data_IF_503956819907
#
_entry.id   IF_503956819907
#
_cell.length_a   1.000
_cell.length_b   1.000
_cell.length_c   1.000
_cell.angle_alpha   90.00
_cell.angle_beta   90.00
_cell.angle_gamma   90.00
#
_symmetry.space_group_name_H-M   'P 1'
#
loop_
_entity.id
_entity.type
_entity.pdbx_description
1 polymer ?
#
# COMPACT_ATOMS: atom_id res chain seq x y z
N UNK A 1 32.18 6.49 7.67
CA UNK A 1 30.71 5.99 7.65
C UNK A 1 31.63 4.32 6.91
N UNK A 2 31.57 3.32 7.11
CA UNK A 2 31.93 2.29 6.10
C UNK A 2 31.46 2.11 4.62
N UNK A 3 31.89 1.93 4.02
CA UNK A 3 31.37 1.69 2.26
C UNK A 3 31.17 0.19 2.42
N UNK A 4 30.15 0.08 1.73
CA UNK A 4 29.84 -1.25 1.58
C UNK A 4 30.51 -1.74 -0.09
N UNK A 5 30.86 -2.99 -0.54
CA UNK A 5 31.47 -3.15 -1.61
C UNK A 5 30.64 -4.51 -1.54
N UNK A 6 30.03 -4.45 -3.25
CA UNK A 6 29.81 -5.46 -3.87
C UNK A 6 30.73 -5.93 -5.11
N UNK A 7 30.97 -6.97 -5.02
CA UNK A 7 32.33 -7.55 -6.16
C UNK A 7 33.58 -6.33 -6.58
N UNK A 8 33.91 -5.63 -5.07
CA UNK A 8 34.75 -4.95 -4.68
C UNK A 8 34.41 -3.93 -5.91
N UNK A 9 33.26 -3.40 -6.01
CA UNK A 9 33.01 -2.13 -6.38
C UNK A 9 32.43 -1.60 -5.06
N UNK A 10 32.88 -0.56 -4.55
CA UNK A 10 32.62 0.45 -3.37
C UNK A 10 30.95 0.81 -4.09
N UNK A 11 29.46 1.08 -3.19
CA UNK A 11 28.71 1.18 -3.31
C UNK A 11 27.70 1.94 -2.18
N UNK A 12 27.28 3.05 -2.43
CA UNK A 12 26.24 3.90 -1.47
C UNK A 12 25.07 3.72 -0.85
N UNK A 13 24.55 2.46 -1.12
CA UNK A 13 23.55 1.57 -0.98
C UNK A 13 23.99 0.51 0.78
N UNK A 14 23.15 0.73 1.28
CA UNK A 14 23.04 0.32 2.71
C UNK A 14 21.70 -0.55 2.89
N UNK A 15 21.93 -0.83 4.07
CA UNK A 15 20.22 -1.23 4.30
C UNK A 15 19.53 -0.16 5.14
N UNK A 16 18.74 -0.44 4.66
CA UNK A 16 17.33 -0.22 5.26
C UNK A 16 17.05 -0.13 6.56
N UNK A 17 16.94 1.17 7.53
CA UNK A 17 16.88 1.10 8.99
C UNK A 17 16.04 -0.02 9.23
N UNK A 18 16.23 -1.02 10.03
CA UNK A 18 15.23 -1.99 10.50
C UNK A 18 14.13 -1.38 11.03
N UNK A 19 12.67 -2.08 10.94
CA UNK A 19 11.52 -1.89 11.44
C UNK A 19 11.10 -1.55 12.79
N UNK A 20 12.67 -1.73 13.55
CA UNK A 20 12.99 -1.61 15.03
C UNK A 20 13.61 0.01 15.20
N UNK A 21 14.33 0.46 14.27
CA UNK A 21 14.59 1.40 14.69
C UNK A 21 14.03 2.28 14.76
N UNK A 22 14.30 3.62 15.59
CA UNK A 22 13.33 4.76 15.46
C UNK A 22 13.63 5.71 14.04
N UNK A 23 14.48 5.95 13.49
CA UNK A 23 14.19 5.95 11.78
C UNK A 23 13.25 5.86 11.10
N UNK A 24 12.91 4.32 11.20
CA UNK A 24 11.86 3.63 10.45
C UNK A 24 10.85 4.14 10.45
N UNK A 25 10.56 4.89 11.25
CA UNK A 25 8.74 5.68 11.47
C UNK A 25 8.12 4.53 11.18
N UNK A 26 8.29 3.24 11.66
CA UNK A 26 7.22 2.24 11.53
C UNK A 26 6.16 2.12 12.42
N UNK A 27 4.79 2.06 12.46
CA UNK A 27 4.23 1.78 13.44
C UNK A 27 3.35 0.27 13.53
N UNK A 28 3.87 -0.64 13.33
CA UNK A 28 3.98 -2.20 13.71
C UNK A 28 2.99 -2.68 12.13
N UNK A 29 2.45 -4.25 12.42
CA UNK A 29 0.83 -4.90 11.69
C UNK A 29 0.07 -4.71 12.49
N UNK A 30 -0.89 -4.07 11.92
CA UNK A 30 -1.87 -4.05 12.23
C UNK A 30 -3.15 -5.11 11.90
N UNK A 31 -3.10 -5.87 11.91
CA UNK A 31 -3.75 -7.10 10.81
C UNK A 31 -4.96 -7.12 11.65
N UNK A 32 -6.24 -7.17 10.52
CA UNK A 32 -7.74 -6.91 11.40
C UNK A 32 -8.53 -7.14 9.84
N UNK A 33 -9.82 -7.45 9.92
CA UNK A 33 -11.09 -7.66 9.29
C UNK A 33 -11.94 -6.58 9.91
N UNK A 34 -12.70 -5.51 9.26
CA UNK A 34 -13.90 -5.07 9.52
C UNK A 34 -14.71 -4.61 8.54
N UNK A 35 -15.78 -4.61 8.82
CA UNK A 35 -16.74 -4.10 7.82
C UNK A 35 -16.93 -2.63 7.92
N UNK A 36 -17.33 -1.86 6.92
CA UNK A 36 -17.09 -0.17 6.75
C UNK A 36 -18.54 -0.31 6.15
N UNK A 37 -19.66 -0.09 6.79
CA UNK A 37 -20.75 0.43 6.56
C UNK A 37 -20.80 1.44 5.33
N UNK A 38 -21.90 1.49 4.73
CA UNK A 38 -22.53 2.13 3.36
C UNK A 38 -22.52 3.41 4.36
N UNK A 39 -22.09 4.94 4.16
CA UNK A 39 -22.13 6.19 3.92
C UNK A 39 -20.40 5.98 5.10
N UNK A 40 -19.93 5.33 5.41
CA UNK A 40 -18.51 5.53 6.42
C UNK A 40 -17.27 6.37 5.84
N UNK A 41 -16.94 7.28 6.71
CA UNK A 41 -16.17 8.23 6.38
C UNK A 41 -14.87 8.10 7.10
N UNK A 42 -13.70 8.30 6.19
CA UNK A 42 -12.21 8.39 7.05
C UNK A 42 -12.35 9.65 7.69
N UNK A 43 -13.28 10.71 7.79
CA UNK A 43 -13.13 12.16 7.94
C UNK A 43 -14.15 12.89 7.52
N UNK A 44 -14.25 14.00 8.17
CA UNK A 44 -15.61 14.88 7.10
C UNK A 44 -15.18 15.28 5.94
N UNK A 45 -13.77 15.93 5.51
CA UNK A 45 -13.76 15.94 4.44
C UNK A 45 -13.38 15.04 3.36
N UNK A 46 -13.56 13.58 3.69
CA UNK A 46 -13.25 12.39 2.72
C UNK A 46 -14.73 12.04 1.89
N UNK A 47 -14.74 11.50 0.90
CA UNK A 47 -15.90 10.83 0.25
C UNK A 47 -16.41 9.37 1.39
N UNK A 48 -17.38 9.31 1.26
CA UNK A 48 -18.17 8.30 2.16
C UNK A 48 -17.98 6.74 1.12
N UNK A 49 -18.09 5.78 1.68
CA UNK A 49 -18.33 4.48 1.04
C UNK A 49 -20.05 4.48 0.79
N UNK A 50 -19.92 4.36 -0.48
CA UNK A 50 -21.59 3.99 -1.20
C UNK A 50 -21.89 2.63 -1.28
N UNK A 51 -21.00 1.36 -0.64
CA UNK A 51 -21.70 0.07 -0.70
C UNK A 51 -20.80 -0.38 0.59
N UNK A 52 -21.78 -1.28 1.28
CA UNK A 52 -20.88 -1.84 2.29
C UNK A 52 -19.54 -2.73 1.69
N UNK A 53 -18.98 -2.79 2.66
CA UNK A 53 -16.96 -2.62 2.13
C UNK A 53 -16.62 -3.56 2.94
N UNK A 54 -16.05 -4.95 3.30
CA UNK A 54 -15.06 -5.57 3.91
C UNK A 54 -13.55 -5.27 3.60
N UNK A 55 -13.34 -4.42 4.60
CA UNK A 55 -12.01 -4.04 4.74
C UNK A 55 -11.28 -5.37 5.54
N UNK A 56 -9.62 -5.85 4.79
CA UNK A 56 -8.51 -6.60 5.80
C UNK A 56 -7.68 -6.11 5.07
N UNK A 57 -6.75 -5.68 6.63
CA UNK A 57 -5.62 -4.55 6.65
C UNK A 57 -4.50 -6.15 7.03
N UNK A 58 -3.35 -5.71 6.45
CA UNK A 58 -2.13 -5.82 6.62
C UNK A 58 -2.51 -7.68 6.09
N UNK A 59 -2.74 -8.38 5.21
CA UNK A 59 -3.04 -9.84 4.90
C UNK A 59 -1.67 -10.44 4.20
N UNK A 60 -1.33 -11.54 4.48
CA UNK A 60 -0.04 -11.92 4.02
C UNK A 60 -0.04 -12.97 2.70
N UNK A 61 0.41 -12.62 1.74
CA UNK A 61 1.15 -13.01 0.95
C UNK A 61 2.13 -13.69 0.58
N UNK A 62 2.40 -14.88 1.02
CA UNK A 62 3.53 -15.46 0.72
C UNK A 62 3.81 -15.80 -0.83
N UNK A 63 5.20 -15.78 -0.66
CA UNK A 63 6.04 -15.78 -2.54
C UNK A 63 6.73 -17.57 -2.05
N UNK A 64 6.88 -17.45 -3.44
CA UNK A 64 7.74 -18.63 -3.64
C UNK A 64 9.09 -18.94 -3.26
N UNK A 65 10.04 -17.77 -2.29
CA UNK A 65 11.44 -18.04 -2.54
C UNK A 65 10.76 -17.66 -0.69
N UNK A 66 9.53 -17.75 -0.24
CA UNK A 66 9.19 -17.46 1.00
C UNK A 66 9.14 -15.85 2.17
N UNK A 67 9.21 -14.79 0.87
CA UNK A 67 9.41 -13.98 1.45
C UNK A 67 8.01 -13.70 1.76
N UNK A 68 7.25 -12.63 2.79
CA UNK A 68 6.15 -12.53 2.86
C UNK A 68 5.61 -11.12 2.47
N UNK A 69 4.59 -10.67 1.31
CA UNK A 69 4.21 -9.43 0.81
C UNK A 69 3.16 -9.01 2.00
N UNK A 70 2.50 -7.82 1.99
CA UNK A 70 1.83 -7.45 2.91
C UNK A 70 0.86 -6.55 1.79
N UNK A 71 -0.96 -6.78 2.36
CA UNK A 71 -1.85 -5.84 1.21
C UNK A 71 -2.96 -5.69 2.43
N UNK A 72 -3.85 -4.51 1.55
CA UNK A 72 -5.04 -4.14 2.13
C UNK A 72 -6.01 -4.74 0.83
N UNK A 73 -6.68 -5.24 1.42
CA UNK A 73 -8.27 -5.58 0.29
C UNK A 73 -9.41 -4.97 0.96
N UNK A 74 -9.85 -4.63 0.15
CA UNK A 74 -11.12 -3.81 -0.34
C UNK A 74 -12.35 -4.51 -0.79
N UNK A 75 -13.51 -5.27 -0.87
CA UNK A 75 -13.80 -6.34 -1.45
C UNK A 75 -15.51 -5.80 -1.25
N UNK A 76 -16.31 -5.59 -2.02
CA UNK A 76 -18.01 -5.39 -1.25
C UNK A 76 -18.49 -6.66 -0.60
N UNK A 77 -19.53 -6.54 0.27
CA UNK A 77 -20.00 -7.58 1.09
C UNK A 77 -21.46 -7.73 0.76
N UNK A 78 -22.11 -6.98 -0.21
CA UNK A 78 -23.34 -7.00 -0.71
C UNK A 78 -23.76 -8.39 -1.50
N UNK A 79 -22.59 -9.17 -1.83
CA UNK A 79 -22.82 -9.90 -2.78
C UNK A 79 -21.55 -11.40 -2.31
N UNK A 80 -22.52 -12.69 -2.50
CA UNK A 80 -21.84 -13.59 -2.18
C UNK A 80 -20.88 -14.20 -3.19
N UNK A 81 -20.86 -13.94 -4.42
CA UNK A 81 -20.40 -14.11 -5.94
C UNK A 81 -18.83 -13.70 -5.46
N UNK A 82 -18.19 -14.04 -6.61
CA UNK A 82 -16.49 -14.11 -6.99
C UNK A 82 -16.64 -12.77 -7.79
N UNK A 83 -16.08 -11.50 -7.18
CA UNK A 83 -16.11 -10.08 -7.77
C UNK A 83 -14.37 -10.04 -8.55
N UNK A 84 -14.41 -9.27 -9.79
CA UNK A 84 -13.34 -9.26 -10.40
C UNK A 84 -12.06 -8.11 -9.52
N UNK A 85 -11.03 -7.92 -9.11
CA UNK A 85 -9.91 -7.23 -8.53
C UNK A 85 -9.42 -6.51 -9.23
N UNK A 86 -8.83 -5.53 -8.74
CA UNK A 86 -8.20 -4.60 -9.64
C UNK A 86 -6.88 -4.20 -8.33
N UNK A 87 -6.28 -4.33 -9.07
CA UNK A 87 -4.52 -4.71 -8.10
C UNK A 87 -3.71 -2.89 -8.20
N UNK A 88 -3.51 -2.96 -7.46
CA UNK A 88 -2.36 -1.57 -6.69
C UNK A 88 -1.22 -2.50 -6.15
N UNK A 89 0.01 -2.55 -7.13
CA UNK A 89 0.79 -2.64 -6.78
C UNK A 89 2.10 -1.78 -6.40
N UNK A 90 2.35 -1.42 -5.40
CA UNK A 90 3.39 -0.11 -5.12
C UNK A 90 4.39 0.08 -3.94
N UNK A 91 5.52 1.05 -4.14
CA UNK A 91 6.08 1.00 -3.19
C UNK A 91 5.84 2.27 -2.49
N UNK A 92 4.71 3.16 -2.97
CA UNK A 92 3.86 4.24 -2.06
C UNK A 92 3.22 4.17 -0.63
N UNK A 93 2.81 2.55 -0.55
CA UNK A 93 2.33 2.47 0.61
C UNK A 93 1.03 2.19 0.48
N UNK A 94 0.46 1.12 0.92
CA UNK A 94 -1.19 0.95 1.46
C UNK A 94 -1.47 1.96 2.70
N UNK A 95 -3.00 1.64 2.55
CA UNK A 95 -3.85 2.54 3.03
C UNK A 95 -3.44 3.16 4.40
N UNK A 96 -2.28 3.35 5.10
CA UNK A 96 -1.94 3.66 6.63
C UNK A 96 -0.49 3.64 6.37
N UNK A 97 0.28 3.25 5.30
CA UNK A 97 1.70 3.04 5.29
C UNK A 97 2.47 4.14 4.83
N UNK A 98 1.77 4.78 3.83
CA UNK A 98 2.66 5.72 2.67
C UNK A 98 2.61 6.80 2.41
N UNK A 99 3.30 7.63 2.87
CA UNK A 99 4.18 9.05 2.68
C UNK A 99 2.97 9.82 1.43
N UNK A 100 2.88 9.64 0.18
CA UNK A 100 2.60 10.05 -0.67
C UNK A 100 1.25 10.23 -0.82
N UNK A 101 0.72 10.83 -1.17
CA UNK A 101 -1.04 11.20 -1.21
C UNK A 101 -0.93 12.62 -2.24
N UNK A 102 -1.99 12.65 -2.76
CA UNK A 102 -2.41 13.80 -3.76
C UNK A 102 -2.09 15.44 -2.73
N UNK A 103 -2.22 15.51 -1.56
CA UNK A 103 -1.57 16.48 -0.65
C UNK A 103 -0.27 17.01 -1.03
N UNK A 104 1.00 16.09 -1.38
CA UNK A 104 1.78 16.31 -1.83
C UNK A 104 2.18 17.05 -3.41
N UNK A 105 1.32 16.65 -4.46
CA UNK A 105 1.17 17.26 -5.48
C UNK A 105 0.40 18.84 -5.25
N UNK A 106 1.24 19.59 -6.65
CA UNK A 106 0.49 21.26 -6.65
C UNK A 106 -0.62 21.22 -7.13
N UNK A 107 -1.58 22.05 -5.87
CA UNK A 107 -3.10 22.19 -6.42
C UNK A 107 -3.95 20.42 -6.24
N UNK A 108 -3.45 19.34 -5.78
CA UNK A 108 -4.04 18.60 -5.72
C UNK A 108 -4.48 17.76 -7.11
N UNK A 109 -3.73 17.87 -8.12
CA UNK A 109 -3.83 17.89 -9.45
C UNK A 109 -4.86 18.12 -10.05
N UNK A 110 -6.03 18.99 -9.17
CA UNK A 110 -7.27 19.64 -9.51
C UNK A 110 -8.34 18.64 -9.08
N UNK A 111 -7.82 17.64 -7.96
CA UNK A 111 -8.76 16.60 -7.14
C UNK A 111 -9.07 16.81 -6.32
N UNK A 112 -10.65 17.48 -6.10
CA UNK A 112 -10.94 17.52 -4.69
C UNK A 112 -10.48 16.46 -3.47
N UNK A 113 -10.88 17.05 -2.15
CA UNK A 113 -10.49 16.17 -1.03
C UNK A 113 -11.40 15.14 -0.98
N UNK A 114 -12.85 15.85 -1.07
CA UNK A 114 -14.14 15.18 -1.12
C UNK A 114 -14.53 14.12 -1.90
N UNK A 115 -13.59 14.07 -3.22
CA UNK A 115 -14.24 13.00 -3.95
C UNK A 115 -12.93 11.83 -4.05
N UNK A 116 -12.02 11.68 -2.83
CA UNK A 116 -11.30 10.41 -1.96
C UNK A 116 -11.67 10.05 -1.03
N UNK A 117 -11.53 8.69 -0.74
CA UNK A 117 -12.26 7.93 0.68
C UNK A 117 -10.97 8.35 1.83
N UNK A 118 -9.90 8.71 0.97
CA UNK A 118 -8.64 9.06 2.24
C UNK A 118 -8.28 7.04 2.48
N UNK A 119 -9.07 5.81 2.14
CA UNK A 119 -8.07 4.74 1.98
C UNK A 119 -7.03 3.97 0.75
N UNK A 120 -7.46 5.19 -0.36
CA UNK A 120 -6.77 4.78 -1.70
C UNK A 120 -4.70 5.16 -0.86
N UNK A 121 -4.37 4.51 -2.03
CA UNK A 121 -2.45 4.36 -2.23
C UNK A 121 -3.16 5.61 -3.01
N UNK A 122 -1.16 6.13 -3.07
CA UNK A 122 -1.34 7.14 -4.13
C UNK A 122 -0.82 6.20 -5.31
N UNK A 123 -1.65 6.75 -6.46
CA UNK A 123 -1.68 6.23 -8.09
C UNK A 123 -2.93 4.84 -7.41
N UNK A 124 -3.33 5.09 -6.53
CA UNK A 124 -4.32 3.66 -6.64
C UNK A 124 -5.62 3.74 -6.80
N UNK A 125 -6.27 2.80 -7.35
CA UNK A 125 -7.58 3.00 -7.38
C UNK A 125 -8.46 3.33 -5.45
N UNK A 126 -9.48 3.93 -5.94
CA UNK A 126 -10.43 4.48 -4.34
C UNK A 126 -11.36 3.19 -4.32
N UNK A 127 -11.02 2.74 -3.16
CA UNK A 127 -12.01 1.64 -2.44
C UNK A 127 -13.24 1.87 -2.93
N UNK A 128 -13.93 3.52 -2.20
CA UNK A 128 -14.91 3.85 -1.92
C UNK A 128 -15.75 4.00 -3.46
N UNK A 129 -14.86 4.08 -4.57
CA UNK A 129 -15.29 4.36 -5.47
C UNK A 129 -15.61 2.63 -5.81
N UNK A 130 -14.71 2.31 -6.04
CA UNK A 130 -15.12 0.63 -7.02
C UNK A 130 -15.11 -0.17 -6.81
N UNK A 131 -15.54 -0.45 -4.95
CA UNK A 131 -16.22 -1.42 -4.29
C UNK A 131 -17.75 -1.38 -4.81
N UNK A 132 -18.21 0.08 -4.83
CA UNK A 132 -19.60 0.45 -5.42
C UNK A 132 -19.69 -0.27 -6.77
N UNK A 133 -19.07 -0.41 -7.14
CA UNK A 133 -18.99 -0.54 -8.80
C UNK A 133 -19.01 -2.35 -8.83
N UNK A 134 -18.27 -3.23 -7.86
CA UNK A 134 -18.70 -4.59 -7.86
C UNK A 134 -17.04 -4.58 -8.29
N UNK A 135 -16.34 -4.58 -7.79
CA UNK A 135 -14.71 -4.53 -7.81
C UNK A 135 -14.26 -4.55 -6.42
N UNK A 136 -13.40 -5.85 -6.41
CA UNK A 136 -12.26 -5.64 -5.50
C UNK A 136 -11.19 -4.89 -5.46
N UNK A 137 -10.47 -4.19 -4.75
CA UNK A 137 -9.02 -3.43 -4.89
C UNK A 137 -8.69 -4.39 -3.59
N UNK A 138 -7.16 -4.83 -4.33
CA UNK A 138 -6.58 -5.08 -3.29
C UNK A 138 -5.23 -4.06 -3.55
N UNK A 139 -4.27 -3.72 -2.61
CA UNK A 139 -3.57 -2.86 -2.73
C UNK A 139 -1.70 -3.31 -1.67
N UNK A 140 -0.78 -3.67 -2.81
CA UNK A 140 0.22 -4.47 -2.34
C UNK A 140 1.23 -3.75 -2.08
N UNK A 141 2.47 -3.79 -1.26
CA UNK A 141 3.62 -2.99 -0.73
C UNK A 141 4.26 -4.07 -1.37
N UNK A 142 4.91 -3.41 -2.28
CA UNK A 142 6.36 -4.16 -3.14
C UNK A 142 7.18 -4.95 -1.88
N UNK A 143 7.79 -5.71 -2.68
CA UNK A 143 9.09 -6.80 -1.93
C UNK A 143 9.96 -5.58 -1.07
N UNK A 144 10.42 -5.51 0.07
CA UNK A 144 11.30 -4.85 1.14
C UNK A 144 10.69 -3.65 0.88
N UNK A 145 9.12 -3.05 0.91
CA UNK A 145 8.67 -1.51 0.93
C UNK A 145 7.81 -1.52 2.54
N UNK A 146 7.99 -0.95 3.02
CA UNK A 146 7.23 -1.07 4.28
C UNK A 146 7.35 -2.53 5.06
N UNK A 147 6.05 -2.68 5.44
CA UNK A 147 5.61 -4.01 6.15
C UNK A 147 6.38 -5.50 5.53
N UNK A 148 5.87 -5.38 4.06
CA UNK A 148 6.61 -6.55 3.11
C UNK A 148 8.31 -6.84 3.42
N UNK A 149 8.60 -7.96 3.27
CA UNK A 149 9.60 -8.66 3.58
C UNK A 149 10.44 -8.49 2.19
N UNK A 150 11.84 -9.21 2.39
CA UNK A 150 12.74 -8.72 1.48
C UNK A 150 13.57 -7.64 0.90
N UNK A 151 13.93 -7.22 -0.21
CA UNK A 151 14.92 -5.96 -0.46
C UNK A 151 14.18 -5.13 -2.08
N UNK A 152 14.34 -3.77 -1.78
CA UNK A 152 13.43 -2.87 -2.27
C UNK A 152 14.31 -2.24 -3.13
N UNK A 153 13.87 -2.55 -4.29
CA UNK A 153 14.61 -2.49 -5.78
C UNK A 153 13.76 -1.37 -6.60
N UNK A 154 14.03 0.22 -6.02
CA UNK A 154 13.35 1.11 -7.21
C UNK A 154 14.11 1.71 -8.18
N UNK A 155 13.11 1.53 -9.16
CA UNK A 155 13.97 1.62 -10.88
C UNK A 155 15.01 1.50 -11.07
N UNK A 156 15.58 -0.01 -11.65
CA UNK A 156 16.90 0.27 -12.79
C UNK A 156 18.14 0.87 -12.10
N UNK A 157 18.35 0.12 -10.74
CA UNK A 157 19.83 0.70 -10.76
C UNK A 157 20.14 -1.22 -10.39
N UNK A 158 20.23 -2.13 -11.21
CA UNK A 158 20.81 -3.34 -11.84
C UNK A 158 22.08 -2.88 -12.43
N UNK A 159 22.78 -2.80 -10.74
CA UNK A 159 24.62 -3.01 -11.09
C UNK A 159 24.69 -4.33 -11.14
N UNK A 160 24.02 -4.72 -12.07
CA UNK A 160 24.19 -6.46 -12.39
C UNK A 160 25.73 -6.82 -12.12
N UNK A 161 26.28 -7.09 -11.14
CA UNK A 161 27.62 -7.88 -11.10
C UNK A 161 27.85 -8.78 -10.90
N UNK A 162 27.27 -9.71 -12.35
CA UNK A 162 27.95 -11.10 -12.71
C UNK A 162 29.31 -11.72 -11.88
#
# INVERSE_FOLDING_TARGET
MALYSVQGVDVIQRDSPRPTSAAARYSGLHRKTVVLPAGHQRGPAYRGFRAETIYERDIEIPLRDGTILRADVYRPNNTAEKVPILLAWSPYGKSDTGFFSLDLVPGRAGVPQSKMSGYESFEGPDPAEWTARGYAIVNINTKGSFDSEGDFVLVNCDVSCK
#
